data_IF_873094348657
#
_entry.id   IF_873094348657
#
_cell.length_a   1.000
_cell.length_b   1.000
_cell.length_c   1.000
_cell.angle_alpha   90.00
_cell.angle_beta   90.00
_cell.angle_gamma   90.00
#
_symmetry.space_group_name_H-M   'P 1'
#
loop_
_entity.id
_entity.type
_entity.pdbx_description
1 polymer ?
#
# COMPACT_ATOMS: atom_id res chain seq x y z
N UNK A 1 -26.29 36.51 -2.80
CA UNK A 1 -24.61 37.25 -2.78
C UNK A 1 -23.65 36.26 -1.96
N UNK A 2 -22.45 35.40 -2.81
CA UNK A 2 -22.12 34.16 -2.26
C UNK A 2 -20.87 34.58 -1.88
N UNK A 3 -20.86 34.34 -0.27
CA UNK A 3 -19.24 34.28 0.08
C UNK A 3 -18.34 33.70 -0.35
N UNK A 4 -16.99 34.72 -1.51
CA UNK A 4 -15.84 34.47 -1.83
C UNK A 4 -15.06 33.27 -1.55
N UNK A 5 -14.81 33.16 0.27
CA UNK A 5 -13.89 32.33 0.48
C UNK A 5 -13.91 30.81 0.88
N UNK A 6 -14.97 30.38 0.50
CA UNK A 6 -14.96 28.63 0.63
C UNK A 6 -14.27 27.63 0.03
N UNK A 7 -13.45 28.38 -0.95
CA UNK A 7 -12.48 27.63 -2.04
C UNK A 7 -10.93 27.71 -1.61
N UNK A 8 -10.37 27.82 -0.56
CA UNK A 8 -8.68 27.16 -0.36
C UNK A 8 -8.91 25.89 0.71
N UNK A 9 -9.04 24.76 0.57
CA UNK A 9 -8.33 23.84 1.10
C UNK A 9 -7.87 22.93 0.28
N UNK A 10 -6.84 23.32 -0.48
CA UNK A 10 -5.70 22.50 -1.55
C UNK A 10 -5.07 22.32 -0.73
N UNK A 11 -4.24 20.99 0.11
CA UNK A 11 -3.97 20.75 1.03
C UNK A 11 -2.99 20.05 0.16
N UNK A 12 -1.60 21.04 -0.16
CA UNK A 12 -0.65 21.15 -0.76
C UNK A 12 0.67 20.36 -0.80
N UNK A 13 1.15 19.25 -0.47
CA UNK A 13 2.25 18.67 -0.06
C UNK A 13 2.72 17.55 -1.43
N UNK A 14 3.58 17.51 -1.94
CA UNK A 14 3.88 17.07 -3.74
C UNK A 14 2.98 15.12 -2.86
N UNK A 15 2.00 15.47 -3.30
CA UNK A 15 2.08 13.50 -3.74
C UNK A 15 3.22 13.36 -4.89
N UNK A 16 4.16 12.31 -4.36
CA UNK A 16 4.95 11.64 -5.14
C UNK A 16 4.58 11.18 -6.54
N UNK A 17 4.49 10.86 -7.92
CA UNK A 17 4.08 10.68 -8.54
C UNK A 17 3.04 9.64 -8.96
N UNK A 18 2.81 8.94 -8.18
CA UNK A 18 1.91 7.93 -7.87
C UNK A 18 0.92 7.55 -6.34
N UNK A 19 1.16 8.85 -5.39
CA UNK A 19 0.15 9.01 -4.36
C UNK A 19 0.54 7.96 -3.22
N UNK A 20 1.99 7.63 -3.59
CA UNK A 20 2.64 6.60 -2.52
C UNK A 20 3.40 7.56 -1.98
N UNK A 21 4.04 7.39 -0.54
CA UNK A 21 4.89 8.03 -0.14
C UNK A 21 6.21 7.01 0.37
N UNK A 22 7.56 7.99 0.66
CA UNK A 22 8.52 7.22 1.17
C UNK A 22 8.01 6.60 2.23
N UNK A 23 8.90 5.05 2.80
CA UNK A 23 9.09 4.13 3.86
C UNK A 23 9.09 4.93 4.98
N UNK A 24 9.72 5.94 4.95
CA UNK A 24 10.43 6.71 6.17
C UNK A 24 9.69 8.00 6.77
N UNK A 25 8.79 8.60 6.03
CA UNK A 25 8.07 9.85 5.62
C UNK A 25 7.19 9.50 7.23
N UNK A 26 7.00 10.45 8.14
CA UNK A 26 5.94 10.23 9.23
C UNK A 26 4.57 10.33 8.41
N UNK A 27 3.02 9.92 9.20
CA UNK A 27 2.23 10.41 9.02
C UNK A 27 1.78 11.84 9.15
N UNK A 28 0.98 12.15 7.74
CA UNK A 28 0.79 13.93 7.91
C UNK A 28 -0.30 13.85 9.28
N UNK A 29 -0.16 14.76 10.09
CA UNK A 29 -0.88 15.55 11.17
C UNK A 29 -1.69 16.16 9.91
N UNK A 30 -2.84 15.86 9.68
CA UNK A 30 -4.08 16.36 8.75
C UNK A 30 -4.78 16.06 7.50
N UNK A 31 -3.59 15.29 6.95
CA UNK A 31 -4.64 14.62 5.59
C UNK A 31 -6.04 14.41 5.88
N UNK A 32 -6.03 13.81 7.33
CA UNK A 32 -7.82 13.60 7.87
C UNK A 32 -7.76 14.21 9.17
N UNK A 33 -8.14 15.71 9.42
CA UNK A 33 -8.22 15.94 10.58
C UNK A 33 -9.28 15.21 11.61
N UNK A 34 -9.07 14.96 12.56
CA UNK A 34 -9.79 14.29 13.80
C UNK A 34 -9.22 12.76 13.78
N UNK A 35 -8.33 12.20 12.79
CA UNK A 35 -7.97 11.07 12.97
C UNK A 35 -6.54 10.82 13.79
N UNK A 36 -6.54 10.71 14.78
CA UNK A 36 -5.42 9.98 15.70
C UNK A 36 -4.46 9.02 14.75
N UNK A 37 -3.01 8.38 15.73
CA UNK A 37 -2.45 7.51 15.27
C UNK A 37 -3.36 6.10 15.81
N UNK A 38 -3.24 5.02 14.66
CA UNK A 38 -3.85 3.79 15.12
C UNK A 38 -3.47 3.77 16.59
N UNK A 39 -4.58 3.83 17.88
CA UNK A 39 -4.95 2.84 19.31
C UNK A 39 -5.31 2.03 18.80
N UNK A 40 -4.27 0.91 19.46
CA UNK A 40 -4.44 -0.63 20.29
C UNK A 40 -5.80 -0.79 20.76
N UNK A 41 -6.70 -0.91 20.25
CA UNK A 41 -8.08 -0.80 20.73
C UNK A 41 -8.10 -2.27 21.46
N UNK A 42 -8.99 -2.20 22.44
CA UNK A 42 -9.01 -3.06 23.85
C UNK A 42 -9.37 -4.78 23.11
N UNK A 43 -7.94 -5.03 22.91
CA UNK A 43 -7.89 -6.54 22.31
C UNK A 43 -7.72 -7.23 23.94
N UNK A 44 -8.28 -8.45 24.20
CA UNK A 44 -7.94 -9.14 25.06
C UNK A 44 -6.00 -9.76 24.93
N UNK A 45 -4.88 -9.27 26.02
CA UNK A 45 -3.95 -9.48 26.07
C UNK A 45 -3.51 -11.05 25.18
N UNK A 46 -4.36 -11.73 25.73
CA UNK A 46 -4.28 -13.21 25.11
C UNK A 46 -4.61 -12.88 23.23
N UNK A 47 -5.27 -12.18 22.90
CA UNK A 47 -5.25 -12.12 21.23
C UNK A 47 -4.18 -11.42 21.02
N UNK A 48 -3.72 -10.58 21.98
CA UNK A 48 -2.60 -9.80 21.27
C UNK A 48 -1.36 -10.82 21.37
N UNK A 49 -1.37 -11.33 22.18
CA UNK A 49 -0.11 -12.59 22.02
C UNK A 49 -0.42 -13.82 21.02
N UNK A 50 -1.42 -14.02 20.79
CA UNK A 50 -1.83 -15.15 19.53
C UNK A 50 -1.22 -14.15 18.30
N UNK A 51 -1.51 -13.05 18.21
CA UNK A 51 -1.41 -12.35 16.86
C UNK A 51 0.39 -12.16 16.62
N UNK A 52 1.14 -11.23 17.54
CA UNK A 52 2.50 -11.55 17.49
C UNK A 52 3.00 -12.97 17.38
N UNK A 53 2.41 -14.55 18.17
CA UNK A 53 3.36 -15.77 17.97
C UNK A 53 2.85 -15.99 16.59
N UNK A 54 1.82 -16.32 16.19
CA UNK A 54 1.56 -16.87 14.97
C UNK A 54 1.66 -15.50 13.61
N UNK A 55 1.96 -14.54 14.15
CA UNK A 55 2.27 -13.53 12.93
C UNK A 55 3.79 -13.33 12.80
N UNK A 56 4.70 -13.58 13.82
CA UNK A 56 5.53 -14.00 13.81
C UNK A 56 5.87 -15.44 13.09
N UNK A 57 5.54 -16.78 13.53
CA UNK A 57 6.03 -17.89 13.26
C UNK A 57 5.49 -17.55 11.37
N UNK A 58 4.98 -17.18 11.03
CA UNK A 58 4.42 -17.15 9.62
C UNK A 58 5.08 -16.28 8.93
N UNK A 59 5.68 -15.24 9.18
CA UNK A 59 7.17 -14.67 8.76
C UNK A 59 8.16 -15.61 8.95
N UNK A 60 8.47 -16.01 9.36
CA UNK A 60 9.30 -16.99 9.67
C UNK A 60 9.30 -18.20 8.60
N UNK A 61 7.86 -19.09 8.21
CA UNK A 61 7.56 -20.11 7.78
C UNK A 61 7.60 -19.86 6.30
N UNK A 62 7.43 -18.20 5.87
CA UNK A 62 7.22 -17.69 4.44
C UNK A 62 8.11 -17.09 4.29
N UNK A 63 9.43 -16.97 4.98
CA UNK A 63 10.59 -15.91 4.76
C UNK A 63 11.47 -16.17 3.14
N UNK A 64 11.21 -17.84 2.75
CA UNK A 64 11.66 -18.37 1.48
C UNK A 64 10.86 -17.56 0.25
N UNK A 65 9.45 -17.35 0.63
CA UNK A 65 8.36 -16.35 -0.14
C UNK A 65 8.50 -15.06 -0.31
N UNK A 66 8.77 -14.65 0.92
CA UNK A 66 9.09 -13.29 0.67
C UNK A 66 10.41 -12.55 -0.16
N UNK A 67 11.27 -13.28 -0.01
CA UNK A 67 12.41 -13.22 -0.51
C UNK A 67 12.57 -13.60 -2.24
N UNK A 68 11.93 -14.60 -2.04
CA UNK A 68 11.62 -14.76 -3.85
C UNK A 68 10.81 -14.05 -4.08
N UNK A 69 9.66 -13.27 -3.69
CA UNK A 69 8.93 -11.94 -4.57
C UNK A 69 9.39 -10.85 -3.96
N UNK A 70 10.48 -10.54 -3.54
CA UNK A 70 11.36 -9.66 -3.49
C UNK A 70 12.19 -9.42 -4.53
N UNK A 71 12.98 -10.81 -4.94
CA UNK A 71 13.94 -10.86 -6.25
C UNK A 71 12.80 -10.80 -7.30
N UNK A 72 12.01 -11.20 -7.36
CA UNK A 72 11.12 -11.23 -9.00
C UNK A 72 10.50 -9.57 -9.15
N UNK A 73 10.19 -8.87 -8.58
CA UNK A 73 9.97 -7.33 -8.14
C UNK A 73 10.81 -6.48 -9.03
N UNK A 74 12.00 -6.83 -7.91
CA UNK A 74 13.27 -6.10 -8.17
C UNK A 74 13.52 -6.37 -9.53
N UNK A 75 13.47 -7.85 -10.27
CA UNK A 75 14.36 -8.15 -11.67
C UNK A 75 13.28 -7.30 -12.71
N UNK A 76 11.85 -7.18 -12.15
CA UNK A 76 11.18 -6.41 -13.33
C UNK A 76 11.03 -5.41 -13.38
N UNK A 77 11.03 -4.89 -12.08
CA UNK A 77 11.09 -3.16 -12.30
C UNK A 77 12.41 -2.15 -11.13
N UNK A 78 13.34 -1.42 -11.63
CA UNK A 78 13.62 -0.75 -10.47
C UNK A 78 13.10 -0.06 -9.08
N UNK A 79 13.86 0.64 -8.28
CA UNK A 79 12.83 1.14 -7.01
C UNK A 79 12.51 -0.39 -6.17
N UNK A 80 11.79 0.24 -5.09
CA UNK A 80 11.70 -0.34 -3.55
C UNK A 80 10.67 -1.91 -3.95
N UNK A 81 11.04 -2.56 -3.41
CA UNK A 81 10.14 -3.94 -3.13
C UNK A 81 8.67 -3.90 -2.39
N UNK A 82 9.04 -2.94 -1.24
CA UNK A 82 7.49 -2.76 -0.56
C UNK A 82 7.20 -1.32 -0.74
N UNK A 83 5.81 -1.53 -0.79
CA UNK A 83 5.21 0.12 -0.73
C UNK A 83 4.21 -0.21 0.68
N UNK A 84 4.29 1.59 1.03
CA UNK A 84 3.27 1.76 2.34
C UNK A 84 2.10 2.39 1.69
N UNK A 85 1.03 2.15 2.68
CA UNK A 85 -0.33 2.85 2.02
C UNK A 85 -1.07 3.33 3.26
N UNK A 86 -1.32 4.71 3.77
CA UNK A 86 -1.67 5.02 4.20
C UNK A 86 -3.47 4.14 4.27
N UNK A 87 -3.95 4.03 6.00
CA UNK A 87 -5.09 3.59 5.93
C UNK A 87 -5.96 3.43 7.00
N UNK A 88 -6.87 3.63 6.90
CA UNK A 88 -8.00 3.75 8.68
C UNK A 88 -7.94 2.31 8.99
N UNK A 89 -7.61 2.43 10.61
CA UNK A 89 -7.52 0.78 11.64
C UNK A 89 -8.29 1.64 12.33
N UNK A 90 -8.78 0.56 13.59
CA UNK A 90 -9.09 0.85 14.52
C UNK A 90 -9.73 2.25 15.15
N UNK A 91 -10.74 2.58 15.97
CA UNK A 91 -11.22 4.17 16.58
C UNK A 91 -10.65 4.74 15.32
N UNK A 92 -10.74 4.26 14.58
CA UNK A 92 -10.45 5.79 13.09
C UNK A 92 -8.89 5.83 12.76
N UNK A 93 -8.40 5.60 13.68
CA UNK A 93 -6.61 5.75 13.61
C UNK A 93 -6.07 5.28 12.76
N UNK A 94 -4.76 6.26 11.62
CA UNK A 94 -4.30 5.97 10.78
C UNK A 94 -2.97 5.12 10.90
N UNK A 95 -2.88 4.09 9.69
CA UNK A 95 -1.26 3.60 9.67
C UNK A 95 -0.89 3.21 8.33
N UNK A 96 0.26 2.62 8.75
CA UNK A 96 0.93 2.05 7.10
C UNK A 96 0.86 0.53 6.96
N UNK A 97 0.47 0.65 6.29
CA UNK A 97 -0.68 -0.56 5.47
C UNK A 97 0.84 -1.02 4.12
N UNK A 98 1.27 -2.08 4.61
CA UNK A 98 2.56 -2.65 3.95
C UNK A 98 2.37 -4.25 3.33
N UNK A 99 2.66 -3.47 1.78
CA UNK A 99 2.56 -4.13 0.45
C UNK A 99 3.68 -4.45 0.00
N UNK A 100 4.12 -5.27 -0.95
CA UNK A 100 4.68 -5.41 -2.16
C UNK A 100 4.39 -4.87 -3.38
N UNK A 101 5.01 -4.18 -4.10
CA UNK A 101 4.84 -3.79 -5.30
C UNK A 101 4.46 -4.05 -6.24
N UNK A 102 3.23 -4.24 -6.85
CA UNK A 102 2.40 -4.78 -7.92
C UNK A 102 2.61 -4.20 -8.91
N UNK A 103 3.05 -2.73 -8.91
CA UNK A 103 2.95 -1.64 -10.15
C UNK A 103 4.30 -1.27 -10.18
N UNK A 104 4.73 -0.67 -11.70
CA UNK A 104 5.77 -0.13 -12.36
C UNK A 104 6.39 0.88 -11.60
N UNK A 105 7.57 0.91 -10.95
CA UNK A 105 7.91 1.67 -10.28
C UNK A 105 8.49 3.27 -11.30
N UNK A 106 7.45 4.28 -11.41
CA UNK A 106 7.83 5.81 -11.81
C UNK A 106 9.56 5.76 -13.00
N UNK A 107 9.11 4.66 -14.27
CA UNK A 107 10.75 5.19 -14.98
C UNK A 107 9.84 6.24 -15.38
N UNK A 108 10.75 7.63 -15.16
CA UNK A 108 10.30 9.16 -15.90
C UNK A 108 10.53 8.99 -17.40
N UNK A 109 10.65 7.94 -17.76
CA UNK A 109 10.09 7.51 -19.95
C UNK A 109 8.95 7.36 -19.71
N UNK A 110 7.87 6.94 -18.92
CA UNK A 110 6.26 7.04 -19.43
C UNK A 110 5.22 7.58 -19.63
N UNK A 111 6.16 9.11 -19.11
CA UNK A 111 5.27 10.20 -19.35
C UNK A 111 5.13 10.43 -20.67
N UNK A 112 5.96 9.91 -21.80
CA UNK A 112 5.76 10.12 -22.73
C UNK A 112 4.02 9.40 -23.70
N UNK A 113 4.12 8.42 -23.27
CA UNK A 113 3.09 7.30 -23.56
C UNK A 113 1.82 7.60 -22.55
N UNK A 114 1.87 7.78 -21.63
CA UNK A 114 0.61 9.05 -20.76
C UNK A 114 0.50 10.30 -21.03
N UNK A 115 1.16 10.92 -21.91
CA UNK A 115 1.00 12.47 -22.71
C UNK A 115 0.34 11.93 -23.29
N UNK A 116 0.04 10.98 -24.05
CA UNK A 116 -0.63 10.29 -25.52
C UNK A 116 -1.46 10.11 -25.26
N UNK A 117 -2.89 10.59 -25.50
CA UNK A 117 -4.04 9.80 -25.43
C UNK A 117 -4.12 8.33 -26.11
N UNK A 118 -3.20 7.90 -27.11
CA UNK A 118 -2.66 6.76 -27.77
C UNK A 118 -2.35 6.09 -27.13
N UNK A 119 -1.20 6.43 -25.99
CA UNK A 119 -0.41 5.43 -25.24
C UNK A 119 -0.67 4.51 -24.10
N UNK A 120 -2.44 5.13 -23.43
CA UNK A 120 -2.93 4.69 -22.28
C UNK A 120 -3.80 3.90 -23.03
N UNK A 121 -4.50 4.19 -24.26
CA UNK A 121 -5.50 3.17 -24.96
C UNK A 121 -4.78 2.02 -25.24
N UNK A 122 -3.60 2.02 -26.15
CA UNK A 122 -2.93 1.01 -26.72
C UNK A 122 -2.33 0.01 -25.41
N UNK A 123 -1.79 1.06 -24.54
CA UNK A 123 -1.40 -0.37 -23.14
C UNK A 123 -2.58 -1.03 -22.45
N UNK A 124 -3.87 -0.73 -22.56
CA UNK A 124 -5.05 -1.33 -21.78
C UNK A 124 -5.48 -2.48 -23.01
N UNK A 125 -5.75 -2.28 -24.39
CA UNK A 125 -5.43 -3.09 -25.58
C UNK A 125 -4.71 -4.03 -25.55
N UNK A 126 -3.74 -3.86 -25.20
CA UNK A 126 -2.18 -5.57 -24.91
C UNK A 126 -2.31 -5.85 -24.26
N UNK A 127 -2.88 -5.35 -23.12
CA UNK A 127 -2.84 -5.55 -21.28
C UNK A 127 -3.52 -6.94 -21.62
N UNK A 128 -3.63 -8.18 -20.89
CA UNK A 128 -4.28 -9.75 -20.62
C UNK A 128 -5.61 -8.79 -19.90
N UNK A 129 -6.56 -9.48 -20.56
CA UNK A 129 -8.11 -9.34 -19.98
C UNK A 129 -8.01 -9.30 -18.40
N UNK A 130 -8.34 -7.82 -17.88
CA UNK A 130 -8.18 -8.13 -16.41
C UNK A 130 -7.03 -7.51 -15.67
N UNK A 131 -5.95 -7.67 -16.27
CA UNK A 131 -4.80 -6.77 -15.97
C UNK A 131 -4.83 -5.19 -16.06
N UNK A 132 -4.74 -4.64 -14.84
CA UNK A 132 -4.07 -2.96 -15.09
C UNK A 132 -3.38 -2.64 -15.59
N UNK A 133 -3.14 -2.02 -16.50
CA UNK A 133 -2.55 -1.44 -17.70
C UNK A 133 -1.31 -1.27 -16.92
N UNK A 134 -0.84 -0.48 -15.85
CA UNK A 134 -0.04 -0.23 -15.16
C UNK A 134 0.72 -1.10 -14.28
N UNK A 135 0.28 -2.50 -13.80
CA UNK A 135 0.51 -3.86 -13.12
C UNK A 135 1.86 -4.02 -13.86
N UNK A 136 2.53 -4.51 -13.09
CA UNK A 136 3.55 -6.04 -13.33
C UNK A 136 3.17 -6.96 -13.74
N UNK A 137 4.22 -7.84 -14.35
CA UNK A 137 3.39 -9.03 -14.69
C UNK A 137 3.56 -9.95 -13.16
N UNK A 138 4.72 -10.14 -12.79
CA UNK A 138 4.78 -10.56 -11.15
C UNK A 138 4.14 -9.89 -10.25
N UNK A 139 3.85 -8.30 -10.35
CA UNK A 139 3.03 -7.85 -9.37
C UNK A 139 1.70 -8.49 -9.79
N UNK A 140 1.30 -8.57 -10.50
CA UNK A 140 -0.51 -9.32 -11.44
C UNK A 140 -0.69 -10.36 -10.56
N UNK A 141 0.52 -11.28 -10.88
CA UNK A 141 0.53 -12.75 -10.60
C UNK A 141 -0.12 -12.92 -8.56
N UNK A 142 1.19 -11.86 -8.34
CA UNK A 142 1.15 -11.64 -6.56
C UNK A 142 -0.20 -10.91 -6.19
N UNK A 143 -1.07 -10.43 -6.87
CA UNK A 143 -2.33 -10.11 -6.57
C UNK A 143 -3.79 -10.95 -6.82
N UNK A 144 -3.17 -11.85 -7.91
CA UNK A 144 -4.16 -13.35 -7.60
C UNK A 144 -4.10 -13.92 -6.95
N UNK A 145 -3.04 -14.41 -6.17
CA UNK A 145 -2.58 -15.13 -5.02
C UNK A 145 -2.78 -14.59 -3.80
N UNK A 146 -3.07 -12.87 -3.78
CA UNK A 146 -2.84 -12.15 -2.20
C UNK A 146 -1.34 -12.20 -1.39
N UNK A 147 -0.57 -12.80 -2.50
CA UNK A 147 0.99 -12.56 -1.71
C UNK A 147 1.64 -11.39 -1.87
N UNK A 148 1.05 -9.96 -2.43
CA UNK A 148 1.61 -8.80 -2.36
C UNK A 148 1.05 -8.62 -1.21
N UNK A 149 0.28 -8.66 -0.40
CA UNK A 149 -0.55 -8.56 1.20
C UNK A 149 0.34 -9.31 2.25
N UNK A 150 1.29 -10.12 2.27
CA UNK A 150 2.00 -10.94 2.85
C UNK A 150 2.85 -9.73 3.79
N UNK A 151 3.37 -8.79 3.34
CA UNK A 151 3.98 -8.05 4.05
C UNK A 151 3.35 -7.07 5.45
N UNK A 152 1.63 -7.64 5.54
CA UNK A 152 0.98 -7.21 6.22
C UNK A 152 1.16 -7.82 7.47
N UNK A 153 1.50 -8.91 7.70
CA UNK A 153 2.04 -9.75 8.59
C UNK A 153 3.23 -8.81 9.66
N UNK A 154 3.74 -7.92 9.23
CA UNK A 154 4.61 -7.17 9.96
C UNK A 154 3.99 -5.88 10.94
N UNK A 155 2.58 -5.70 10.00
CA UNK A 155 2.07 -4.75 10.65
C UNK A 155 1.22 -5.45 11.83
N UNK A 156 0.42 -6.60 11.63
CA UNK A 156 0.22 -7.41 12.87
C UNK A 156 1.64 -7.80 13.70
N UNK A 157 2.27 -8.19 13.79
CA UNK A 157 3.56 -8.19 14.54
C UNK A 157 3.96 -7.07 15.39
N UNK A 158 3.81 -5.90 14.62
CA UNK A 158 4.29 -4.24 15.03
C UNK A 158 2.75 -3.87 15.96
N UNK A 159 1.73 -4.36 16.02
CA UNK A 159 0.02 -4.15 16.75
C UNK A 159 -0.59 -3.05 15.71
N UNK A 160 -0.32 -2.41 14.81
CA UNK A 160 -1.13 -1.76 13.73
C UNK A 160 -2.18 -2.89 13.58
N UNK A 161 -2.04 -4.03 13.26
CA UNK A 161 -3.57 -4.75 12.94
C UNK A 161 -3.18 -6.05 13.41
N UNK A 162 -4.80 -6.82 13.26
CA UNK A 162 -5.03 -7.83 13.86
C UNK A 162 -5.26 -8.71 12.57
N UNK A 163 -4.59 -10.35 13.12
CA UNK A 163 -4.82 -11.56 11.98
C UNK A 163 -5.97 -11.85 11.65
N UNK A 164 -7.12 -12.06 12.66
CA UNK A 164 -8.34 -11.63 12.07
C UNK A 164 -9.17 -10.21 13.00
N UNK A 165 -9.18 -9.68 11.67
CA UNK A 165 -10.06 -8.83 11.70
C UNK A 165 -11.10 -7.79 10.52
N UNK A 166 -11.98 -6.80 10.91
CA UNK A 166 -12.06 -6.20 9.59
C UNK A 166 -11.05 -5.51 8.47
N UNK A 167 -10.88 -5.91 6.87
CA UNK A 167 -10.39 -5.54 6.29
C UNK A 167 -10.36 -3.59 6.46
N UNK A 168 -8.86 -3.31 6.56
CA UNK A 168 -8.59 -1.71 6.25
C UNK A 168 -9.48 -0.90 5.50
N UNK A 169 -9.51 0.11 5.44
CA UNK A 169 -10.82 1.05 4.67
C UNK A 169 -9.61 2.11 4.21
N UNK A 170 -9.70 3.23 3.57
CA UNK A 170 -9.16 3.99 2.88
C UNK A 170 -9.47 5.50 3.26
#
# INVERSE_FOLDING_TARGET
MRDPEARRVRGTGPAGPNGQRPADEPLPEGRYPGIGRVETGETSPLKRLLDITVGGLMIGILWPVFALAALLIKMESPGPVLIKQDRVGLNGGAFRFLKFRTMHHNRRGSDLAERLPTGDLMRRLLSPKGRPPHATAIGWSLRKTTVDELPQLVNVVKGDMSLVGPRPDL
#
